data_IF_499190673551
#
_entry.id   IF_499190673551
#
_cell.length_a   1.000
_cell.length_b   1.000
_cell.length_c   1.000
_cell.angle_alpha   90.00
_cell.angle_beta   90.00
_cell.angle_gamma   90.00
#
_symmetry.space_group_name_H-M   'P 1'
#
loop_
_entity.id
_entity.type
_entity.pdbx_description
1 polymer ?
#
# COMPACT_ATOMS: atom_id res chain seq x y z
N UNK A 1 -19.53 9.91 -2.38
CA UNK A 1 -19.57 8.41 -2.74
C UNK A 1 -19.07 7.70 -1.97
N UNK A 2 -19.76 6.36 -1.93
CA UNK A 2 -19.17 5.67 -1.02
C UNK A 2 -18.74 4.43 -1.44
N UNK A 3 -17.19 3.97 -0.93
CA UNK A 3 -16.24 3.19 -1.14
C UNK A 3 -16.81 2.18 -0.56
N UNK A 4 -16.47 0.75 -1.26
CA UNK A 4 -16.36 -0.58 -0.64
C UNK A 4 -14.92 -1.10 -1.41
N UNK A 5 -14.24 -1.39 -0.06
CA UNK A 5 -12.88 -2.25 -0.38
C UNK A 5 -12.95 -3.43 0.52
N UNK A 6 -12.30 -4.41 0.11
CA UNK A 6 -11.82 -5.80 1.08
C UNK A 6 -10.83 -6.80 0.25
N UNK A 7 -9.97 -7.53 0.97
CA UNK A 7 -9.15 -8.51 0.42
C UNK A 7 -8.91 -9.27 -0.49
N UNK A 8 -8.96 -9.41 -1.78
CA UNK A 8 -9.53 -9.83 -2.67
C UNK A 8 -9.58 -11.70 -2.30
N UNK A 9 -9.30 -12.31 -1.56
CA UNK A 9 -9.60 -13.39 -0.66
C UNK A 9 -10.62 -13.67 -0.26
N UNK A 10 -10.94 -12.51 0.13
CA UNK A 10 -12.48 -12.55 1.13
C UNK A 10 -13.98 -11.72 0.69
N UNK A 11 -14.96 -12.51 0.76
CA UNK A 11 -15.98 -11.99 0.38
C UNK A 11 -16.47 -10.51 0.39
N UNK A 12 -16.72 -10.65 -0.49
CA UNK A 12 -17.46 -9.12 -1.02
C UNK A 12 -18.16 -8.70 0.34
N UNK A 13 -19.07 -9.07 1.26
CA UNK A 13 -19.97 -8.64 1.89
C UNK A 13 -19.26 -7.95 3.39
N UNK A 14 -17.97 -8.59 3.40
CA UNK A 14 -16.90 -8.36 4.49
C UNK A 14 -16.41 -6.52 4.53
N UNK A 15 -16.90 -5.99 3.01
CA UNK A 15 -16.25 -4.53 2.86
C UNK A 15 -16.48 -3.81 3.58
N UNK A 16 -14.98 -3.37 4.30
CA UNK A 16 -14.42 -1.89 4.51
C UNK A 16 -15.50 -0.62 3.60
N UNK A 17 -16.10 0.00 4.71
CA UNK A 17 -17.14 0.86 3.66
C UNK A 17 -16.54 2.39 4.27
N UNK A 18 -16.56 3.84 3.42
CA UNK A 18 -16.68 5.10 3.82
C UNK A 18 -16.93 5.66 2.90
N UNK A 19 -17.78 6.93 3.30
CA UNK A 19 -17.98 8.15 2.29
C UNK A 19 -16.89 8.58 2.01
N UNK A 20 -16.91 9.19 0.93
CA UNK A 20 -16.28 10.19 0.55
C UNK A 20 -16.88 11.63 0.55
N UNK A 21 -15.54 12.80 0.39
CA UNK A 21 -16.56 14.19 0.69
C UNK A 21 -17.65 14.62 -0.72
N UNK A 22 -18.01 15.53 -0.60
CA UNK A 22 -19.21 15.75 -1.45
C UNK A 22 -18.40 16.30 -2.69
N UNK A 23 -18.42 15.38 -3.64
CA UNK A 23 -18.08 16.16 -5.25
C UNK A 23 -16.42 15.30 -5.08
N UNK A 24 -15.79 14.67 -4.46
CA UNK A 24 -14.63 14.33 -4.55
C UNK A 24 -14.10 13.32 -5.17
N UNK A 25 -13.35 13.18 -6.56
CA UNK A 25 -12.89 12.53 -7.52
C UNK A 25 -11.93 11.77 -7.23
N UNK A 26 -11.14 12.02 -5.93
CA UNK A 26 -10.02 10.86 -5.99
C UNK A 26 -10.19 10.85 -4.37
N UNK A 27 -9.92 9.72 -3.63
CA UNK A 27 -9.48 9.17 -1.92
C UNK A 27 -8.03 8.92 -2.04
N UNK A 28 -8.24 8.46 -0.93
CA UNK A 28 -6.50 8.16 -0.32
C UNK A 28 -6.84 6.82 0.28
N UNK A 29 -6.61 5.53 0.44
CA UNK A 29 -6.51 4.68 1.73
C UNK A 29 -5.36 4.18 2.24
N UNK A 30 -5.89 4.48 3.26
CA UNK A 30 -5.01 4.07 4.74
C UNK A 30 -4.71 2.73 4.95
N UNK A 31 -4.05 2.24 5.55
CA UNK A 31 -4.05 0.78 6.44
C UNK A 31 -3.94 -0.49 5.24
N UNK A 32 -3.15 -0.23 3.80
CA UNK A 32 -3.65 -0.91 2.88
C UNK A 32 -1.70 -1.85 3.43
N UNK A 33 -2.20 -3.51 3.52
CA UNK A 33 -1.04 -4.11 3.99
C UNK A 33 -0.21 -4.68 2.10
N UNK A 34 0.94 -4.44 2.47
CA UNK A 34 1.80 -4.74 1.88
C UNK A 34 2.20 -6.44 0.60
N UNK A 35 1.90 -6.64 -0.22
CA UNK A 35 2.00 -7.81 -0.87
C UNK A 35 0.23 -8.41 -0.72
N UNK A 36 -0.49 -7.79 -0.48
CA UNK A 36 -1.90 -8.24 -0.05
C UNK A 36 -2.81 -7.71 -1.27
N UNK A 37 -3.79 -8.45 -1.94
CA UNK A 37 -4.62 -7.81 -3.33
C UNK A 37 -5.51 -7.37 -2.71
N UNK A 38 -6.15 -5.92 -3.14
CA UNK A 38 -7.36 -5.75 -2.28
C UNK A 38 -7.89 -5.92 -3.94
N UNK A 39 -10.25 -5.78 -3.38
CA UNK A 39 -10.42 -5.21 -4.34
C UNK A 39 -11.48 -3.75 -3.86
N UNK A 40 -11.74 -3.36 -5.26
CA UNK A 40 -12.35 -2.00 -4.64
C UNK A 40 -13.80 -1.60 -5.92
N UNK A 41 -14.70 -1.28 -5.04
CA UNK A 41 -16.00 -1.17 -6.33
C UNK A 41 -16.39 0.75 -5.39
N UNK A 42 -16.78 1.20 -6.49
CA UNK A 42 -17.32 2.77 -5.45
C UNK A 42 -19.00 2.93 -6.16
N UNK A 43 -19.51 3.44 -5.61
CA UNK A 43 -21.26 3.78 -5.99
C UNK A 43 -21.16 5.69 -5.52
N UNK A 44 -21.95 5.75 -6.70
CA UNK A 44 -22.85 6.85 -5.94
C UNK A 44 -23.75 6.77 -5.04
N UNK A 45 -23.66 7.96 -3.73
CA UNK A 45 -24.96 7.76 -2.94
C UNK A 45 -25.02 9.11 -3.02
N UNK A 46 -26.66 9.37 -2.16
CA UNK A 46 -27.24 10.27 -2.08
C UNK A 46 -28.56 10.14 -1.04
N UNK A 47 -29.45 10.83 -0.70
CA UNK A 47 -30.56 10.86 0.16
C UNK A 47 -31.55 9.78 -0.45
N UNK A 48 -31.58 9.39 -1.44
CA UNK A 48 -32.43 8.30 -2.23
C UNK A 48 -31.47 7.11 -2.03
N UNK A 49 -30.42 6.97 -2.00
CA UNK A 49 -29.92 5.71 -1.35
C UNK A 49 -28.93 5.22 -1.76
N UNK A 50 -27.96 4.15 -2.12
CA UNK A 50 -26.97 3.44 -3.15
C UNK A 50 -27.15 3.13 -4.63
N UNK A 51 -26.80 3.66 -4.90
CA UNK A 51 -26.61 3.93 -7.12
C UNK A 51 -25.91 2.22 -6.85
N UNK A 52 -26.07 1.85 -8.47
CA UNK A 52 -25.32 1.05 -8.77
C UNK A 52 -23.87 0.49 -8.78
N UNK A 53 -22.99 -0.45 -7.86
CA UNK A 53 -21.72 -0.02 -7.63
C UNK A 53 -21.20 0.02 -9.01
N UNK A 54 -19.85 0.36 -8.85
CA UNK A 54 -19.07 -0.26 -10.18
C UNK A 54 -18.26 -1.49 -10.41
N UNK A 55 -17.80 -1.98 -11.54
CA UNK A 55 -16.98 -2.73 -12.02
C UNK A 55 -16.02 -3.25 -10.65
N UNK A 56 -15.48 -4.20 -10.37
CA UNK A 56 -14.50 -4.67 -9.70
C UNK A 56 -13.07 -4.49 -9.80
N UNK A 57 -12.51 -3.17 -9.37
CA UNK A 57 -10.67 -3.11 -9.55
C UNK A 57 -9.76 -3.73 -8.59
N UNK A 58 -8.86 -4.40 -8.77
CA UNK A 58 -7.64 -4.56 -8.03
C UNK A 58 -6.38 -4.26 -8.03
N UNK A 59 -6.06 -3.93 -6.88
CA UNK A 59 -4.82 -3.24 -6.47
C UNK A 59 -4.24 -3.51 -5.05
N UNK A 60 -2.76 -2.89 -5.71
CA UNK A 60 -1.91 -3.59 -4.11
C UNK A 60 -0.87 -2.51 -3.89
N UNK A 61 0.03 -2.35 -2.70
CA UNK A 61 1.17 -1.35 -2.46
C UNK A 61 2.19 -1.58 -4.07
N UNK A 62 1.91 -0.83 -4.98
CA UNK A 62 2.40 -0.90 -5.85
C UNK A 62 2.07 -0.19 -7.28
N UNK A 63 0.63 -0.48 -7.25
CA UNK A 63 0.12 -0.34 -8.52
C UNK A 63 -1.30 -1.31 -8.44
N UNK A 64 -1.83 -0.34 -9.69
CA UNK A 64 -3.06 -1.07 -9.98
C UNK A 64 -3.00 -2.45 -10.82
N UNK A 65 -3.76 -4.03 -10.54
CA UNK A 65 -3.98 -4.67 -11.22
C UNK A 65 -5.31 -5.07 -12.33
N UNK A 66 -4.94 -5.18 -13.46
CA UNK A 66 -5.72 -5.19 -14.67
C UNK A 66 -6.15 -6.43 -14.95
N UNK A 67 -7.65 -7.26 -14.22
CA UNK A 67 -7.90 -8.33 -14.48
C UNK A 67 -8.39 -8.37 -16.49
N UNK A 68 -7.63 -8.68 -17.70
CA UNK A 68 -8.13 -8.80 -18.66
C UNK A 68 -9.00 -10.77 -18.75
N UNK A 69 -10.42 -10.54 -19.21
CA UNK A 69 -10.95 -11.84 -19.19
C UNK A 69 -10.09 -13.09 -20.45
N UNK A 70 -9.81 -12.37 -21.73
CA UNK A 70 -8.74 -12.90 -22.68
C UNK A 70 -7.69 -13.32 -22.48
N UNK A 71 -6.60 -13.03 -21.53
CA UNK A 71 -5.75 -13.67 -21.08
C UNK A 71 -5.50 -13.79 -19.93
N UNK A 72 -4.54 -15.23 -19.51
CA UNK A 72 -4.50 -15.94 -18.29
C UNK A 72 -3.24 -14.86 -17.53
N UNK A 73 -3.28 -13.98 -17.87
CA UNK A 73 -2.06 -13.26 -17.35
C UNK A 73 -2.11 -12.13 -16.39
N UNK A 74 -1.58 -11.61 -15.16
CA UNK A 74 -2.23 -10.82 -14.68
C UNK A 74 -0.94 -9.51 -15.51
N UNK A 75 -1.26 -8.09 -15.54
CA UNK A 75 -0.64 -7.39 -15.93
C UNK A 75 -0.80 -6.40 -14.82
N UNK A 76 0.26 -5.54 -14.14
CA UNK A 76 0.93 -4.99 -13.38
C UNK A 76 1.41 -3.39 -13.84
N UNK A 77 0.44 -2.72 -13.70
CA UNK A 77 1.34 -0.77 -13.94
C UNK A 77 1.18 -0.92 -12.64
N UNK A 78 2.93 -0.88 -12.33
CA UNK A 78 3.72 -0.47 -11.36
C UNK A 78 4.15 0.94 -11.36
N UNK A 79 4.48 1.62 -10.31
CA UNK A 79 5.14 2.65 -9.42
C UNK A 79 6.33 2.33 -9.11
N UNK A 80 7.33 2.33 -9.79
CA UNK A 80 8.59 1.32 -9.96
C UNK A 80 9.17 2.63 -8.76
N UNK A 81 9.09 2.29 -7.52
CA UNK A 81 9.63 3.09 -6.54
C UNK A 81 11.26 2.43 -5.91
N UNK A 82 12.20 2.70 -7.04
CA UNK A 82 13.35 2.25 -7.18
C UNK A 82 14.29 3.59 -6.27
N UNK A 83 13.64 4.03 -4.97
CA UNK A 83 13.98 4.88 -4.20
C UNK A 83 14.93 4.54 -3.38
N UNK A 84 16.35 4.35 -3.67
CA UNK A 84 17.37 4.23 -3.07
C UNK A 84 17.31 3.73 -1.39
N UNK A 85 17.38 2.38 -1.19
CA UNK A 85 17.05 1.74 0.10
C UNK A 85 18.80 1.60 0.88
N UNK A 86 19.13 2.73 1.22
CA UNK A 86 20.84 3.16 2.22
C UNK A 86 19.85 2.92 3.73
N UNK A 87 18.93 1.44 4.05
CA UNK A 87 18.72 1.38 5.57
C UNK A 87 20.18 0.70 5.89
N UNK A 88 20.84 1.55 6.26
CA UNK A 88 22.38 0.92 7.31
C UNK A 88 21.70 0.25 8.23
N UNK A 89 21.72 -1.26 8.59
CA UNK A 89 21.76 -1.60 9.77
C UNK A 89 21.76 -0.96 11.06
N UNK A 90 21.43 -0.71 12.19
CA UNK A 90 22.16 -0.13 13.39
C UNK A 90 23.32 -1.58 13.78
N UNK A 91 23.07 -2.52 13.69
CA UNK A 91 24.09 -3.12 13.62
C UNK A 91 25.05 -2.75 12.90
N UNK A 92 25.74 -2.46 12.25
CA UNK A 92 26.50 -1.86 11.69
C UNK A 92 27.05 -0.84 11.91
N UNK A 93 26.03 0.19 12.20
CA UNK A 93 26.40 1.33 13.28
C UNK A 93 27.19 1.48 14.52
N UNK A 94 26.67 0.65 14.97
CA UNK A 94 27.22 0.01 16.36
C UNK A 94 28.32 -0.06 16.32
N UNK A 95 28.61 -1.46 15.68
CA UNK A 95 29.89 -1.61 15.35
C UNK A 95 31.15 -0.83 14.90
N UNK A 96 30.60 0.23 13.65
CA UNK A 96 31.79 0.91 13.74
C UNK A 96 32.03 2.44 14.77
N UNK A 97 30.57 2.91 15.71
CA UNK A 97 31.16 3.72 16.69
C UNK A 97 31.90 2.70 18.10
N UNK A 98 32.12 1.72 18.06
CA UNK A 98 32.33 0.63 19.35
C UNK A 98 33.65 1.01 19.30
N UNK A 99 34.03 0.32 17.15
CA UNK A 99 35.89 0.39 17.12
C UNK A 99 36.59 1.80 16.91
N UNK A 100 35.47 2.70 16.65
CA UNK A 100 36.26 3.97 16.80
C UNK A 100 36.27 4.83 18.30
N UNK A 101 35.55 4.21 18.96
CA UNK A 101 36.00 4.62 20.59
C UNK A 101 36.72 3.57 20.98
N UNK A 102 37.17 2.20 20.91
CA UNK A 102 38.24 1.51 21.22
C UNK A 102 39.74 1.99 20.94
N UNK A 103 39.88 2.61 19.54
CA UNK A 103 40.94 3.23 19.00
C UNK A 103 40.92 3.81 19.63
N UNK A 104 40.68 5.37 19.90
CA UNK A 104 40.82 6.37 20.23
C UNK A 104 41.04 6.34 22.11
N UNK A 105 40.85 5.19 22.48
CA UNK A 105 40.89 5.05 24.19
C UNK A 105 42.29 4.72 24.01
N UNK A 106 42.78 3.77 22.98
CA UNK A 106 44.17 3.00 22.90
C UNK A 106 44.96 3.49 22.92
N UNK A 107 45.08 4.84 22.03
CA UNK A 107 45.83 5.95 21.76
C UNK A 107 46.02 6.98 22.76
N UNK A 108 44.92 6.61 23.98
CA UNK A 108 44.64 7.73 24.72
C UNK A 108 45.70 7.12 26.07
N UNK A 109 46.03 5.96 25.92
CA UNK A 109 46.77 5.50 26.88
C UNK A 109 48.23 4.74 26.51
N UNK A 110 48.34 5.36 25.61
CA UNK A 110 50.22 4.85 24.80
C UNK A 110 50.56 6.29 24.80
#
# INVERSE_FOLDING_TARGET
FQVYFWKANDHFRNAEQFETAKFAISHDLYGIQKGVVYAVRVAGYSDGGEGRKSPTVYFTLGGMIRLDNTTTGLSYEGIDDSGNQNTQSLAIVLCVTLFAILTSFLVTVC
#
